data_IF_807777458021
#
_entry.id   IF_807777458021
#
_cell.length_a   1.000
_cell.length_b   1.000
_cell.length_c   1.000
_cell.angle_alpha   90.00
_cell.angle_beta   90.00
_cell.angle_gamma   90.00
#
_symmetry.space_group_name_H-M   'P 1'
#
loop_
_entity.id
_entity.type
_entity.pdbx_description
1 polymer ?
#
# COMPACT_ATOMS: atom_id res chain seq x y z
N UNK A 1 7.96 11.57 -2.66
CA UNK A 1 8.10 10.64 -1.68
C UNK A 1 7.50 9.57 -1.96
N UNK A 2 7.60 8.75 -1.81
CA UNK A 2 7.35 6.97 -1.45
C UNK A 2 5.94 6.75 -0.28
N UNK A 3 4.88 6.65 -0.74
CA UNK A 3 3.67 6.37 0.29
C UNK A 3 4.06 5.22 1.00
N UNK A 4 3.58 4.91 2.29
CA UNK A 4 4.32 4.32 3.28
C UNK A 4 3.70 3.02 2.79
N UNK A 5 2.51 2.64 2.56
CA UNK A 5 2.06 1.19 2.21
C UNK A 5 3.07 0.51 0.90
N UNK A 6 2.94 1.12 -0.13
CA UNK A 6 4.32 1.11 -1.46
C UNK A 6 5.41 0.76 -0.32
N UNK A 7 6.31 1.40 0.53
CA UNK A 7 7.49 1.01 0.53
C UNK A 7 7.49 -0.51 1.50
N UNK A 8 6.00 -0.56 2.36
CA UNK A 8 5.73 -2.03 2.62
C UNK A 8 6.07 -2.82 1.80
N UNK A 9 4.79 -2.81 0.27
CA UNK A 9 5.21 -3.64 -0.53
C UNK A 9 6.35 -3.62 -1.31
N UNK A 10 7.34 -2.97 -1.40
CA UNK A 10 8.16 -2.99 -2.02
C UNK A 10 9.59 -3.92 -1.25
N UNK A 11 9.16 -3.39 -0.06
CA UNK A 11 10.30 -3.87 1.04
C UNK A 11 9.99 -5.41 1.28
N UNK A 12 8.98 -5.99 1.40
CA UNK A 12 8.16 -7.46 1.43
C UNK A 12 8.87 -8.78 0.04
N UNK A 13 9.17 -7.46 -0.92
CA UNK A 13 8.88 -8.30 -2.31
C UNK A 13 10.89 -7.86 -2.71
N UNK A 14 11.35 -7.27 -2.16
CA UNK A 14 13.34 -7.11 -2.46
C UNK A 14 14.22 -8.14 -2.37
N UNK A 15 14.54 -8.09 -3.47
CA UNK A 15 16.60 -9.18 -3.19
C UNK A 15 17.17 -8.07 -3.38
N UNK A 16 18.41 -8.92 -2.43
CA UNK A 16 18.52 -9.64 -1.15
C UNK A 16 17.30 -9.14 -0.55
N UNK A 17 16.87 -10.38 0.55
CA UNK A 17 15.64 -10.01 1.54
C UNK A 17 16.64 -8.63 2.79
N UNK A 18 15.78 -8.01 2.55
CA UNK A 18 16.12 -6.57 3.70
C UNK A 18 16.09 -7.33 5.04
N UNK A 19 16.49 -6.53 6.39
CA UNK A 19 16.52 -7.48 7.99
C UNK A 19 14.97 -7.73 8.05
N UNK A 20 14.80 -8.99 8.78
CA UNK A 20 13.46 -9.46 8.79
C UNK A 20 12.61 -8.56 9.78
N UNK A 21 11.42 -8.60 9.49
CA UNK A 21 10.08 -7.97 10.40
C UNK A 21 9.24 -8.98 10.73
N UNK A 22 8.15 -8.71 11.95
CA UNK A 22 7.71 -9.63 12.47
C UNK A 22 6.48 -9.41 11.81
N UNK A 23 6.12 -8.60 11.11
CA UNK A 23 4.88 -8.16 10.90
C UNK A 23 4.51 -6.81 10.46
N UNK A 24 3.41 -6.70 9.24
CA UNK A 24 3.00 -5.48 8.66
C UNK A 24 1.72 -4.71 9.36
N UNK A 25 2.20 -3.31 9.23
CA UNK A 25 0.63 -2.36 9.65
C UNK A 25 0.30 -1.86 8.24
N UNK A 26 -0.38 -1.48 7.50
CA UNK A 26 -1.23 -0.97 6.42
C UNK A 26 -2.11 0.15 6.73
N UNK A 27 -1.85 1.68 6.91
CA UNK A 27 -3.31 2.47 7.52
C UNK A 27 -3.22 2.65 5.80
N UNK A 28 -4.52 3.31 5.90
CA UNK A 28 -4.91 3.84 4.30
C UNK A 28 -4.38 3.67 3.41
N UNK A 29 -3.98 1.85 3.15
CA UNK A 29 -3.35 1.95 1.56
C UNK A 29 -4.17 2.66 0.32
N UNK A 30 -3.65 3.80 -0.63
CA UNK A 30 -4.11 4.28 -1.76
C UNK A 30 -3.67 4.27 -2.87
N UNK A 31 -3.97 3.92 -3.87
CA UNK A 31 -3.74 4.15 -5.56
C UNK A 31 -3.12 5.15 -5.61
N UNK A 32 -2.02 5.68 -5.91
CA UNK A 32 -1.09 6.80 -6.66
C UNK A 32 -2.02 7.26 -7.78
N UNK A 33 -2.23 5.89 -8.83
CA UNK A 33 -2.95 6.26 -10.20
C UNK A 33 -4.39 7.08 -9.92
N UNK A 34 -5.11 6.07 -8.84
CA UNK A 34 -6.52 6.50 -8.96
C UNK A 34 -6.07 8.00 -8.30
N UNK A 35 -5.59 8.39 -6.63
CA UNK A 35 -5.51 9.44 -6.51
C UNK A 35 -5.70 10.91 -7.63
N UNK A 36 -4.39 10.65 -8.45
CA UNK A 36 -4.32 11.45 -9.69
C UNK A 36 -5.56 11.81 -10.34
N UNK A 37 -6.46 10.44 -10.77
CA UNK A 37 -7.38 10.25 -10.91
C UNK A 37 -8.59 11.84 -10.97
N UNK A 38 -8.36 11.89 -9.20
CA UNK A 38 -9.58 12.51 -8.63
C UNK A 38 -8.86 14.00 -8.51
N UNK A 39 -7.18 14.22 -8.72
CA UNK A 39 -6.47 15.94 -8.22
C UNK A 39 -6.27 16.49 -9.65
N UNK A 40 -6.91 15.53 -11.12
CA UNK A 40 -5.83 16.22 -12.15
C UNK A 40 -7.22 15.70 -13.24
N UNK A 41 -7.66 16.93 -14.53
CA UNK A 41 -8.39 16.97 -15.14
C UNK A 41 -7.71 15.54 -16.18
N UNK A 42 -8.75 14.49 -16.54
CA UNK A 42 -8.21 13.02 -17.30
C UNK A 42 -7.77 13.32 -18.78
N UNK A 43 -8.17 14.56 -19.53
CA UNK A 43 -7.07 15.12 -20.39
C UNK A 43 -5.28 15.09 -19.83
N UNK A 44 -5.50 16.29 -18.59
CA UNK A 44 -3.67 16.56 -18.30
C UNK A 44 -3.09 15.16 -17.84
N UNK A 45 -4.07 14.51 -17.22
CA UNK A 45 -3.37 12.55 -16.49
C UNK A 45 -2.91 12.33 -17.73
N UNK A 46 -3.80 12.03 -18.76
CA UNK A 46 -3.42 11.37 -20.32
C UNK A 46 -2.12 11.96 -21.04
N UNK A 47 -2.19 13.29 -21.22
CA UNK A 47 -1.12 13.80 -21.63
C UNK A 47 0.10 13.85 -20.88
N UNK A 48 0.15 13.94 -19.94
CA UNK A 48 0.99 13.61 -18.80
C UNK A 48 1.80 12.05 -18.65
N UNK A 49 1.08 11.12 -18.61
CA UNK A 49 1.71 10.15 -19.49
C UNK A 49 2.26 9.76 -20.49
N UNK A 50 1.47 10.12 -21.40
CA UNK A 50 1.94 10.02 -22.61
C UNK A 50 3.65 10.87 -22.51
N UNK A 51 3.50 12.06 -22.03
CA UNK A 51 5.02 12.84 -22.00
C UNK A 51 6.03 11.44 -21.46
N UNK A 52 5.65 11.52 -20.27
CA UNK A 52 6.52 10.43 -19.41
C UNK A 52 6.83 9.12 -20.15
N UNK A 53 5.97 8.18 -20.96
CA UNK A 53 6.32 7.45 -21.55
C UNK A 53 7.07 7.67 -22.43
N UNK A 54 6.71 8.55 -23.53
CA UNK A 54 7.98 9.44 -24.44
C UNK A 54 9.42 9.43 -24.15
N UNK A 55 9.37 10.41 -22.68
CA UNK A 55 11.01 10.24 -22.11
C UNK A 55 11.53 9.31 -21.97
N UNK A 56 10.43 8.33 -21.31
CA UNK A 56 11.08 6.81 -21.42
C UNK A 56 11.56 5.83 -22.64
N UNK A 57 11.03 6.09 -23.38
CA UNK A 57 11.13 5.33 -24.73
C UNK A 57 12.60 5.82 -25.27
N UNK A 58 13.01 7.36 -25.07
CA UNK A 58 13.98 8.41 -25.32
C UNK A 58 15.33 7.95 -24.67
N UNK A 59 15.21 6.69 -23.65
CA UNK A 59 16.21 6.87 -22.90
C UNK A 59 16.65 7.74 -21.88
N UNK A 60 15.52 8.91 -21.42
CA UNK A 60 15.43 9.67 -21.11
C UNK A 60 14.52 10.20 -19.60
N UNK A 61 14.67 8.62 -18.88
CA UNK A 61 13.40 8.31 -17.80
C UNK A 61 13.69 9.16 -16.21
N UNK A 62 15.60 9.63 -16.21
CA UNK A 62 15.50 10.49 -15.05
C UNK A 62 15.25 12.27 -15.53
N UNK A 63 14.66 12.22 -16.26
CA UNK A 63 14.00 13.37 -16.42
C UNK A 63 12.91 14.37 -15.35
N UNK A 64 13.11 15.30 -15.04
CA UNK A 64 12.24 16.11 -14.25
C UNK A 64 10.58 16.13 -14.92
N UNK A 65 9.57 15.53 -14.69
CA UNK A 65 8.37 16.17 -15.00
C UNK A 65 7.78 17.71 -14.79
N UNK A 66 8.04 18.16 -15.75
CA UNK A 66 7.12 19.85 -15.80
C UNK A 66 5.89 19.55 -14.11
N UNK A 67 6.32 20.59 -13.40
CA UNK A 67 5.10 20.71 -12.01
C UNK A 67 3.81 20.48 -12.75
N UNK A 68 3.20 21.83 -13.65
CA UNK A 68 2.40 21.46 -14.62
C UNK A 68 1.52 20.32 -14.69
N UNK A 69 2.73 19.07 -15.13
CA UNK A 69 2.30 18.01 -15.49
C UNK A 69 2.02 17.09 -14.45
N UNK A 70 1.91 17.42 -13.41
CA UNK A 70 1.69 16.32 -12.19
C UNK A 70 1.11 17.24 -10.88
N UNK A 71 0.27 16.10 -10.08
CA UNK A 71 -0.96 16.47 -9.01
C UNK A 71 -0.07 17.41 -8.20
N UNK A 72 -0.71 18.66 -7.81
CA UNK A 72 -0.28 19.93 -6.72
C UNK A 72 0.34 19.40 -5.23
N UNK A 73 -0.28 17.86 -5.33
CA UNK A 73 -0.12 17.24 -3.43
C UNK A 73 1.34 16.79 -3.97
N UNK A 74 2.09 16.58 -5.05
CA UNK A 74 3.21 15.93 -5.19
C UNK A 74 4.14 17.23 -5.44
N UNK A 75 5.03 17.92 -4.10
CA UNK A 75 5.52 18.92 -3.71
C UNK A 75 7.12 18.78 -4.37
N UNK A 76 7.03 17.48 -4.32
CA UNK A 76 8.78 17.32 -4.58
C UNK A 76 9.01 16.87 -6.12
N UNK A 77 10.47 17.32 -6.90
CA UNK A 77 10.58 17.18 -8.20
C UNK A 77 10.47 14.97 -8.44
N UNK A 78 9.73 14.78 -9.23
CA UNK A 78 9.55 13.47 -9.76
C UNK A 78 10.04 13.29 -11.31
N UNK A 79 10.48 12.30 -11.38
CA UNK A 79 11.46 11.82 -12.66
C UNK A 79 10.49 11.61 -13.54
N UNK A 80 10.72 11.53 -14.33
CA UNK A 80 9.30 10.74 -15.88
C UNK A 80 9.08 9.11 -15.26
N UNK A 81 10.18 8.45 -15.39
CA UNK A 81 9.89 6.88 -14.29
C UNK A 81 9.02 6.73 -13.29
N UNK A 82 9.28 7.85 -12.25
CA UNK A 82 8.64 7.77 -11.03
C UNK A 82 7.59 7.88 -11.19
N UNK A 83 7.35 9.20 -12.34
CA UNK A 83 5.75 9.26 -12.13
C UNK A 83 4.81 8.37 -13.10
N UNK A 84 5.40 7.70 -14.11
CA UNK A 84 4.69 6.77 -14.96
C UNK A 84 4.24 5.76 -14.17
N UNK A 85 5.45 5.34 -13.25
CA UNK A 85 5.31 3.95 -12.01
C UNK A 85 4.42 4.11 -11.54
N UNK A 86 4.27 5.86 -11.26
CA UNK A 86 3.07 5.93 -10.07
C UNK A 86 1.68 5.96 -10.32
N UNK A 87 1.37 6.92 -11.89
CA UNK A 87 0.35 6.54 -12.62
C UNK A 87 0.24 6.34 -13.35
N UNK A 88 0.67 5.12 -14.16
CA UNK A 88 0.50 4.24 -14.65
C UNK A 88 -0.67 3.18 -15.02
N UNK A 89 -1.32 2.22 -15.47
CA UNK A 89 -2.25 1.60 -15.23
C UNK A 89 -0.62 0.04 -15.14
N UNK A 90 -1.08 -0.67 -13.72
CA UNK A 90 0.19 -2.23 -13.36
C UNK A 90 1.65 -1.41 -13.85
N UNK A 91 1.85 0.24 -13.54
CA UNK A 91 3.26 0.63 -13.63
C UNK A 91 3.75 0.03 -11.87
N UNK A 92 5.25 0.60 -12.06
CA UNK A 92 5.86 -0.35 -10.64
C UNK A 92 5.17 -0.15 -9.27
N UNK A 93 4.40 0.83 -9.14
CA UNK A 93 3.95 1.31 -8.06
C UNK A 93 2.54 1.25 -7.55
N UNK A 94 1.72 0.28 -8.70
CA UNK A 94 0.91 0.61 -8.64
C UNK A 94 0.03 -0.52 -8.04
N UNK A 95 -0.17 -0.76 -6.55
CA UNK A 95 -0.22 -2.07 -5.92
C UNK A 95 -1.57 -2.04 -4.84
N UNK A 96 -2.28 -0.72 -5.09
CA UNK A 96 -3.65 -0.75 -4.71
C UNK A 96 -4.92 -0.21 -5.73
N UNK A 97 -4.35 0.08 -7.03
CA UNK A 97 -5.64 0.01 -7.81
C UNK A 97 -6.62 -0.73 -7.56
N UNK A 98 -7.94 -0.31 -7.67
CA UNK A 98 -9.28 -1.16 -7.55
C UNK A 98 -9.39 -1.90 -8.84
N UNK A 99 -8.75 -1.77 -9.84
CA UNK A 99 -9.42 -2.33 -11.39
C UNK A 99 -7.92 -3.50 -11.45
N UNK A 100 -7.20 -3.48 -10.95
CA UNK A 100 -6.00 -4.45 -10.31
C UNK A 100 -6.62 -6.06 -10.99
N UNK A 101 -5.61 -6.56 -11.72
CA UNK A 101 -6.30 -7.93 -11.92
C UNK A 101 -6.14 -8.99 -10.98
N UNK A 102 -6.57 -10.39 -10.43
CA UNK A 102 -6.39 -10.85 -9.68
C UNK A 102 -5.11 -11.16 -9.78
N UNK A 103 -4.49 -11.70 -10.81
CA UNK A 103 -3.16 -12.20 -11.43
C UNK A 103 -1.86 -11.30 -10.62
N UNK A 104 -2.33 -9.86 -11.13
CA UNK A 104 -1.37 -9.24 -10.28
C UNK A 104 -1.72 -9.11 -8.99
N UNK A 105 -2.60 -8.64 -8.20
CA UNK A 105 -2.78 -9.41 -6.83
C UNK A 105 -1.78 -10.32 -5.86
N UNK A 106 -1.87 -11.31 -6.91
CA UNK A 106 -1.25 -12.84 -6.48
C UNK A 106 0.58 -12.14 -6.80
N UNK A 107 1.15 -11.46 -7.76
CA UNK A 107 2.27 -11.31 -7.92
C UNK A 107 2.66 -10.21 -6.87
N UNK A 108 1.71 -9.30 -6.22
CA UNK A 108 1.94 -8.69 -4.92
C UNK A 108 1.77 -8.84 -3.52
N UNK A 109 0.42 -8.64 -3.62
CA UNK A 109 -0.22 -9.12 -2.11
C UNK A 109 0.28 -11.05 -1.82
N UNK A 110 -0.44 -11.67 -2.93
CA UNK A 110 0.53 -13.22 -3.04
C UNK A 110 1.94 -12.83 -2.11
N UNK A 111 2.32 -12.59 -2.61
CA UNK A 111 4.39 -12.78 -1.83
C UNK A 111 4.53 -12.34 -0.48
N UNK A 112 3.50 -11.96 -0.09
CA UNK A 112 3.83 -11.40 1.54
C UNK A 112 3.97 -12.68 2.33
N UNK A 113 4.93 -12.41 3.29
CA UNK A 113 5.16 -13.68 4.29
C UNK A 113 5.30 -13.57 5.82
N UNK A 114 4.40 -12.64 5.97
CA UNK A 114 4.61 -12.22 7.47
C UNK A 114 2.59 -11.40 7.54
N UNK A 115 2.32 -11.76 8.86
CA UNK A 115 1.05 -11.08 9.40
C UNK A 115 0.95 -9.77 9.24
N UNK A 116 -0.37 -9.01 8.58
CA UNK A 116 -0.02 -7.95 8.12
C UNK A 116 -1.70 -7.35 9.16
N UNK A 117 -1.28 -5.85 9.48
CA UNK A 117 -2.91 -5.77 9.62
C UNK A 117 -3.19 -4.55 8.45
N UNK A 118 -4.67 -4.16 7.83
CA UNK A 118 -4.76 -3.63 6.77
C UNK A 118 -5.83 -2.45 7.62
N UNK A 119 -5.86 -1.53 7.37
CA UNK A 119 -6.63 -0.67 8.28
C UNK A 119 -7.21 0.44 6.94
N UNK A 120 -8.13 0.49 6.25
CA UNK A 120 -8.84 1.58 5.36
C UNK A 120 -9.29 2.51 6.03
N UNK A 121 -9.86 3.92 5.31
CA UNK A 121 -10.33 4.90 6.13
C UNK A 121 -11.61 4.94 4.98
N UNK A 122 -12.96 4.80 5.90
CA UNK A 122 -14.12 5.06 5.07
C UNK A 122 -14.31 6.78 4.44
N UNK A 123 -13.92 7.95 5.07
CA UNK A 123 -14.18 8.87 4.33
C UNK A 123 -12.97 9.57 3.89
N UNK A 124 -11.95 8.65 3.17
CA UNK A 124 -10.80 8.98 2.74
C UNK A 124 -11.01 9.41 1.56
N UNK A 125 -10.47 10.71 1.41
CA UNK A 125 -10.51 11.70 0.43
C UNK A 125 -9.57 11.48 -0.71
N UNK A 126 -8.35 10.58 -0.86
CA UNK A 126 -7.50 10.32 -1.54
C UNK A 126 -8.27 9.13 -2.45
N UNK A 127 -9.46 8.37 -2.25
CA UNK A 127 -9.74 7.35 -2.86
C UNK A 127 -11.36 7.77 -3.60
N UNK A 128 -11.72 7.73 -4.92
CA UNK A 128 -12.64 7.80 -5.54
C UNK A 128 -13.75 7.47 -5.17
N UNK A 129 -14.77 8.22 -4.81
CA UNK A 129 -16.26 7.65 -4.59
C UNK A 129 -16.99 6.35 -5.20
N UNK A 130 -16.12 6.20 -6.23
CA UNK A 130 -16.48 5.38 -7.24
C UNK A 130 -16.07 3.76 -6.81
N UNK A 131 -15.06 3.93 -5.99
CA UNK A 131 -14.80 2.42 -5.02
C UNK A 131 -15.30 1.88 -4.23
N UNK A 132 -15.65 0.80 -4.42
CA UNK A 132 -16.26 -0.22 -3.35
C UNK A 132 -14.93 -0.58 -2.71
N UNK A 133 -15.05 -0.12 -0.96
CA UNK A 133 -13.86 -0.27 -0.55
C UNK A 133 -13.64 -1.37 0.19
N UNK A 134 -15.03 -2.32 0.39
CA UNK A 134 -15.28 -3.39 0.89
C UNK A 134 -14.89 -4.69 0.53
N UNK A 135 -15.52 -4.35 -0.88
CA UNK A 135 -14.97 -5.26 -2.49
C UNK A 135 -13.28 -5.11 -2.45
N UNK A 136 -12.48 -3.88 -2.54
CA UNK A 136 -11.24 -3.77 -2.55
C UNK A 136 -10.57 -4.35 -1.06
N UNK A 137 -10.70 -4.48 -0.39
CA UNK A 137 -10.25 -4.96 0.66
C UNK A 137 -10.42 -6.68 0.73
N UNK A 138 -11.74 -6.73 0.54
CA UNK A 138 -12.09 -8.34 0.27
C UNK A 138 -10.92 -9.03 -0.62
N UNK A 139 -10.66 -8.42 -1.62
CA UNK A 139 -9.80 -8.70 -3.33
C UNK A 139 -8.17 -8.93 -2.28
N UNK A 140 -7.80 -7.92 -1.71
CA UNK A 140 -6.20 -7.97 -1.53
C UNK A 140 -6.39 -9.25 -0.14
N UNK A 141 -7.31 -9.52 0.79
CA UNK A 141 -6.83 -10.17 1.89
C UNK A 141 -7.47 -11.77 1.39
N UNK A 142 -7.91 -11.89 0.10
CA UNK A 142 -8.17 -13.26 -0.88
C UNK A 142 -6.84 -13.52 -1.47
N UNK A 143 -6.08 -12.31 -1.72
CA UNK A 143 -5.09 -12.74 -2.55
C UNK A 143 -3.52 -13.17 -1.22
N UNK A 144 -3.66 -12.40 0.13
CA UNK A 144 -2.94 -12.68 0.74
C UNK A 144 -2.80 -14.20 1.35
N UNK A 145 -1.54 -14.92 1.46
CA UNK A 145 -1.51 -16.28 2.10
C UNK A 145 -2.22 -16.84 3.28
N UNK A 146 -3.02 -17.78 3.84
CA UNK A 146 -3.90 -17.68 4.52
C UNK A 146 -2.91 -17.59 5.85
N UNK A 147 -4.03 -17.43 6.71
CA UNK A 147 -3.39 -16.54 8.34
C UNK A 147 -2.65 -15.97 8.38
N UNK A 148 -2.35 -14.84 7.52
CA UNK A 148 -1.31 -13.75 7.62
C UNK A 148 -2.24 -12.38 7.59
N UNK A 149 -3.33 -12.35 6.93
CA UNK A 149 -4.34 -11.44 7.34
C UNK A 149 -4.80 -11.33 9.13
N UNK A 150 -4.35 -10.19 9.80
CA UNK A 150 -4.84 -9.81 11.02
C UNK A 150 -6.61 -9.75 10.48
N UNK A 151 -7.44 -10.66 11.95
CA UNK A 151 -8.89 -10.50 11.84
C UNK A 151 -9.45 -8.98 12.70
N UNK A 152 -8.11 -7.82 12.90
CA UNK A 152 -8.73 -6.66 12.96
C UNK A 152 -8.50 -5.95 11.94
N UNK A 153 -8.41 -6.32 10.32
CA UNK A 153 -7.86 -5.61 9.36
C UNK A 153 -9.35 -5.17 8.89
N UNK A 154 -9.60 -4.00 8.94
CA UNK A 154 -11.39 -3.86 8.37
C UNK A 154 -10.88 -1.77 7.69
N UNK A 155 -12.43 -1.71 7.07
CA UNK A 155 -12.41 -0.18 7.11
C UNK A 155 -12.92 0.94 8.51
N UNK A 156 -11.91 1.29 9.06
CA UNK A 156 -12.51 2.32 9.77
C UNK A 156 -13.44 3.45 9.61
N UNK A 157 -14.78 3.24 10.17
CA UNK A 157 -15.97 4.23 10.02
C UNK A 157 -15.22 5.64 10.52
N UNK A 158 -15.61 6.50 9.43
CA UNK A 158 -15.57 8.24 10.01
C UNK A 158 -14.31 8.63 9.38
N UNK A 159 -13.35 7.69 9.25
CA UNK A 159 -11.94 8.32 9.37
C UNK A 159 -12.11 8.88 8.17
N UNK A 160 -10.92 9.30 7.95
CA UNK A 160 -10.58 10.45 6.52
C UNK A 160 -9.02 9.58 6.65
N UNK A 161 -8.05 10.15 5.69
CA UNK A 161 -6.74 9.66 5.23
C UNK A 161 -5.56 10.13 6.31
N UNK A 162 -5.58 10.89 7.01
CA UNK A 162 -4.76 11.34 7.96
C UNK A 162 -5.06 10.79 9.60
N UNK A 163 -6.85 10.28 9.69
CA UNK A 163 -6.98 10.00 11.13
C UNK A 163 -7.04 11.11 12.05
N UNK A 164 -7.65 12.86 11.36
CA UNK A 164 -7.93 14.04 12.01
C UNK A 164 -8.46 13.60 13.36
N UNK A 165 -9.77 13.00 13.61
CA UNK A 165 -10.57 13.16 14.74
C UNK A 165 -9.71 12.54 15.75
N UNK A 166 -9.44 12.61 16.59
CA UNK A 166 -8.73 11.67 18.10
C UNK A 166 -9.21 10.26 18.22
N UNK A 167 -10.81 10.83 18.70
CA UNK A 167 -11.45 9.80 18.91
C UNK A 167 -10.85 8.42 17.96
N UNK A 168 -11.24 8.46 16.24
CA UNK A 168 -10.83 7.89 15.29
C UNK A 168 -9.59 7.44 15.45
N UNK A 169 -8.06 8.32 15.53
CA UNK A 169 -6.97 7.80 15.94
C UNK A 169 -6.42 6.61 17.01
N UNK A 170 -7.26 7.26 18.10
CA UNK A 170 -7.12 6.85 19.82
C UNK A 170 -8.16 5.05 18.95
N UNK A 171 -9.08 5.03 18.61
CA UNK A 171 -9.85 3.77 18.03
C UNK A 171 -8.31 2.73 17.12
N UNK A 172 -8.06 3.60 15.97
CA UNK A 172 -6.98 3.27 15.09
C UNK A 172 -5.73 2.42 16.31
N UNK A 173 -4.99 3.21 17.13
CA UNK A 173 -4.10 2.56 18.31
C UNK A 173 -4.83 1.23 18.76
N UNK A 174 -5.94 0.98 19.09
CA UNK A 174 -6.49 0.34 19.82
C UNK A 174 -6.38 -1.24 18.81
N UNK A 175 -6.61 -1.18 17.48
CA UNK A 175 -6.27 -2.22 16.64
C UNK A 175 -5.10 -2.16 16.51
N UNK A 176 -4.33 -1.22 16.26
CA UNK A 176 -2.82 -1.42 16.46
C UNK A 176 -2.51 -2.35 17.98
N UNK A 177 -2.80 -2.59 18.80
CA UNK A 177 -2.11 -2.89 20.43
C UNK A 177 -2.99 -4.40 19.99
N UNK A 178 -4.35 -4.83 19.70
CA UNK A 178 -4.26 -5.97 19.65
C UNK A 178 -3.52 -7.03 18.26
N UNK A 179 -3.28 -6.38 16.87
CA UNK A 179 -2.29 -6.71 16.14
C UNK A 179 -1.23 -7.17 16.93
N UNK A 180 -0.45 -6.23 17.51
CA UNK A 180 0.70 -6.41 18.38
C UNK A 180 0.90 -7.55 19.51
N UNK A 181 -0.53 -7.83 20.03
CA UNK A 181 -0.54 -8.74 21.15
C UNK A 181 -0.82 -9.79 20.15
N UNK A 182 -1.53 -10.04 18.53
CA UNK A 182 -1.82 -11.11 18.50
C UNK A 182 -0.47 -11.84 17.37
N UNK A 183 0.56 -11.23 17.27
CA UNK A 183 1.83 -11.32 17.20
C UNK A 183 2.88 -11.96 18.17
N UNK A 184 2.58 -11.53 19.43
CA UNK A 184 3.41 -12.10 20.76
C UNK A 184 2.57 -13.59 21.12
N UNK A 185 1.49 -14.02 20.72
CA UNK A 185 1.19 -15.01 20.84
C UNK A 185 1.81 -16.08 20.19
N UNK A 186 2.41 -17.09 21.27
CA UNK A 186 3.53 -18.20 20.79
C UNK A 186 2.70 -19.07 20.17
N UNK A 187 3.05 -19.70 18.72
CA UNK A 187 2.45 -20.87 18.00
C UNK A 187 1.81 -21.22 18.58
N UNK A 188 0.80 -22.07 18.82
CA UNK A 188 0.11 -23.30 19.63
C UNK A 188 0.71 -24.44 19.36
N UNK A 189 1.51 -25.20 19.81
CA UNK A 189 2.23 -26.09 19.77
C UNK A 189 3.52 -25.78 19.64
N UNK A 190 4.22 -24.59 19.65
CA UNK A 190 5.83 -24.66 20.20
C UNK A 190 6.40 -25.51 21.30
N UNK A 191 7.21 -26.67 21.23
CA UNK A 191 7.77 -27.72 22.16
C UNK A 191 8.51 -26.86 23.17
N UNK A 192 8.11 -26.87 24.54
CA UNK A 192 8.97 -26.79 25.43
C UNK A 192 10.93 -26.63 25.42
N UNK A 193 10.99 -25.47 25.06
CA UNK A 193 12.77 -25.39 24.96
C UNK A 193 12.93 -26.22 26.27
N UNK A 194 13.14 -27.44 26.48
CA UNK A 194 13.99 -27.96 27.74
C UNK A 194 15.70 -27.51 27.13
N UNK A 195 15.72 -26.71 27.88
CA UNK A 195 16.93 -26.41 28.74
C UNK A 195 17.90 -27.28 28.89
N UNK A 196 18.78 -28.02 28.32
CA UNK A 196 19.75 -28.60 28.49
C UNK A 196 20.45 -28.19 29.41
N UNK A 197 21.24 -29.18 30.73
CA UNK A 197 21.39 -28.78 31.41
C UNK A 197 23.42 -28.78 30.93
N UNK A 198 24.27 -27.76 30.85
CA UNK A 198 25.06 -27.34 31.04
C UNK A 198 26.30 -28.42 31.93
N UNK A 199 26.83 -29.07 31.27
CA UNK A 199 27.80 -30.48 32.02
C UNK A 199 29.25 -29.25 32.02
#
# INVERSE_FOLDING_TARGET
MPKGCQAIMTYASTEPAPPPVDGYIMQAPTSDRETAGLLMPQDLLSASLEYAGDLIAKGKEKTIMPASFIPSIITSPVTAYRWYSLASVGGDDDFFSSDLPTSALQFTFGRLDKPMLILMSEKDEMVPLTVDKELLLGRWVKAIPEGLTSEQSQIITTADHELSEERVARYFVGLVVEFLKELNKEPAGAPLKVCQPCI
#
